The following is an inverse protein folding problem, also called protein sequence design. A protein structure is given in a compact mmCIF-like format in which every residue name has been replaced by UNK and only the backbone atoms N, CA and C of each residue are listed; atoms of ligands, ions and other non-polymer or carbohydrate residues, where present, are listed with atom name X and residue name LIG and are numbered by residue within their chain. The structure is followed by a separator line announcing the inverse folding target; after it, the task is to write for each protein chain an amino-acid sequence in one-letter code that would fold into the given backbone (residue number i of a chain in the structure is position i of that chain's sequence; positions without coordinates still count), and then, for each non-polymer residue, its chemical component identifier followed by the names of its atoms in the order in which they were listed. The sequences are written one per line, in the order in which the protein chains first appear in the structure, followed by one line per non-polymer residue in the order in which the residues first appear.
data_IF_311870055746
#
_entry.id   IF_311870055746
#
_cell.length_a   1.000
_cell.length_b   1.000
_cell.length_c   1.000
_cell.angle_alpha   90.00
_cell.angle_beta   90.00
_cell.angle_gamma   90.00
#
_symmetry.space_group_name_H-M   'P 1'
#
loop_
_entity.id
_entity.type
_entity.pdbx_description
1 polymer ?
#
# COMPACT_ATOMS: atom_id res chain seq x y z
N UNK A 1 -20.39 -13.09 5.68
CA UNK A 1 -19.01 -12.71 5.01
C UNK A 1 -18.40 -13.84 5.79
N UNK A 2 -17.94 -14.38 4.64
CA UNK A 2 -16.53 -15.81 5.72
C UNK A 2 -15.37 -15.30 6.01
N UNK A 3 -15.03 -15.66 7.09
CA UNK A 3 -13.80 -15.43 8.45
C UNK A 3 -12.62 -15.69 7.29
N UNK A 4 -12.07 -14.74 7.29
CA UNK A 4 -10.67 -14.35 6.06
C UNK A 4 -9.58 -14.52 7.28
N UNK A 5 -8.89 -15.57 6.91
CA UNK A 5 -7.46 -15.37 7.81
C UNK A 5 -6.48 -13.90 7.39
N UNK A 6 -5.58 -14.43 8.52
CA UNK A 6 -4.87 -13.35 8.64
C UNK A 6 -3.74 -12.56 7.00
N UNK A 7 -3.60 -13.50 6.67
CA UNK A 7 -2.97 -13.42 5.28
C UNK A 7 -3.91 -12.99 4.29
N UNK A 8 -5.04 -13.62 4.53
CA UNK A 8 -5.79 -12.85 3.85
C UNK A 8 -6.43 -11.57 3.96
N UNK A 9 -6.20 -11.00 4.87
CA UNK A 9 -6.66 -9.86 5.26
C UNK A 9 -5.93 -8.93 5.00
N UNK A 10 -4.49 -9.41 5.88
CA UNK A 10 -3.28 -8.44 5.20
C UNK A 10 -2.96 -8.72 3.63
N UNK A 11 -3.28 -9.59 2.87
CA UNK A 11 -2.97 -9.02 1.48
C UNK A 11 -4.21 -7.95 0.64
N UNK A 12 -5.25 -8.48 1.75
CA UNK A 12 -5.88 -7.19 0.44
C UNK A 12 -5.60 -5.94 1.01
N UNK A 13 -5.26 -5.65 2.19
CA UNK A 13 -4.75 -4.45 2.38
C UNK A 13 -3.66 -3.72 1.63
N UNK A 14 -2.54 -4.78 1.52
CA UNK A 14 -1.01 -4.72 0.78
C UNK A 14 -1.53 -4.42 -0.72
N UNK A 15 -1.59 -5.49 -1.54
CA UNK A 15 -1.60 -5.27 -2.28
C UNK A 15 -2.66 -4.63 -2.77
N UNK A 16 -3.45 -4.28 -2.92
CA UNK A 16 -4.12 -3.00 -3.02
C UNK A 16 -3.13 -1.88 -3.65
N UNK A 17 -3.84 -1.31 -5.27
CA UNK A 17 -3.02 -0.30 -5.58
C UNK A 17 -1.75 -1.12 -6.01
N UNK A 18 -1.31 -1.93 -5.57
CA UNK A 18 0.06 -2.72 -6.45
C UNK A 18 0.00 -3.12 -7.86
N UNK A 19 0.65 -2.99 -8.07
CA UNK A 19 1.14 -3.34 -9.99
C UNK A 19 1.26 -4.98 -10.12
N UNK A 20 0.47 -5.60 -10.79
CA UNK A 20 0.32 -6.90 -10.81
C UNK A 20 1.67 -7.89 -11.91
N UNK A 21 1.69 -7.06 -12.93
CA UNK A 21 1.97 -7.40 -14.07
C UNK A 21 3.91 -7.29 -13.61
N UNK A 22 4.39 -6.55 -12.99
CA UNK A 22 5.81 -6.48 -13.09
C UNK A 22 6.11 -6.57 -11.52
N UNK A 23 7.17 -6.98 -11.31
CA UNK A 23 7.93 -7.10 -9.90
C UNK A 23 8.17 -5.40 -9.51
N UNK A 24 8.15 -5.05 -8.42
CA UNK A 24 8.05 -4.00 -7.55
C UNK A 24 8.85 -3.97 -6.19
N UNK A 25 9.54 -3.39 -5.26
CA UNK A 25 10.16 -3.28 -4.13
C UNK A 25 8.92 -3.44 -3.17
N UNK A 26 8.27 -2.49 -3.48
CA UNK A 26 6.84 -2.41 -2.50
C UNK A 26 5.95 -3.97 -2.77
N UNK A 27 5.48 -4.13 -3.71
CA UNK A 27 5.44 -5.57 -4.17
C UNK A 27 6.32 -7.04 -3.14
N UNK A 28 7.63 -6.49 -3.56
CA UNK A 28 8.17 -7.89 -2.79
C UNK A 28 7.99 -7.76 -0.86
N UNK A 29 8.01 -6.59 -0.57
CA UNK A 29 7.48 -6.40 0.53
C UNK A 29 6.73 -6.92 1.11
N UNK A 30 5.23 -6.66 0.50
CA UNK A 30 3.99 -7.35 1.15
C UNK A 30 3.98 -9.27 0.49
N UNK A 31 4.45 -9.78 -0.45
CA UNK A 31 4.61 -10.84 -0.09
C UNK A 31 5.77 -11.43 0.90
N UNK A 32 6.65 -11.11 1.28
CA UNK A 32 7.31 -11.16 2.90
C UNK A 32 6.45 -11.55 3.44
N UNK A 33 5.82 -10.18 3.66
CA UNK A 33 4.99 -10.20 4.70
C UNK A 33 3.53 -11.37 5.13
N UNK A 34 3.16 -11.63 3.42
CA UNK A 34 2.23 -12.61 3.16
C UNK A 34 2.80 -14.13 4.02
N UNK A 35 3.89 -14.33 3.38
CA UNK A 35 4.58 -15.17 3.96
C UNK A 35 4.95 -15.47 5.49
N UNK A 36 5.42 -14.52 6.38
CA UNK A 36 5.30 -14.13 7.43
C UNK A 36 3.79 -14.79 8.38
N UNK A 37 2.74 -14.23 7.47
CA UNK A 37 1.36 -14.29 8.24
C UNK A 37 0.88 -15.87 7.77
N UNK A 38 1.30 -16.26 7.22
CA UNK A 38 0.60 -17.46 6.59
C UNK A 38 1.45 -18.22 8.37
N UNK A 39 2.68 -17.93 8.94
CA UNK A 39 3.02 -18.99 9.52
C UNK A 39 2.45 -18.52 10.80
N UNK A 40 2.39 -17.44 11.26
CA UNK A 40 1.59 -16.70 12.71
C UNK A 40 -0.14 -16.92 12.67
N UNK A 41 -0.64 -17.12 11.48
CA UNK A 41 -1.97 -17.87 11.24
C UNK A 41 -1.75 -18.85 12.10
N UNK A 42 -1.28 -19.69 11.82
CA UNK A 42 -1.06 -21.51 12.58
C UNK A 42 -1.00 -21.66 14.16
N UNK A 43 -0.67 -20.17 14.42
CA UNK A 43 -0.61 -20.27 15.67
C UNK A 43 -1.72 -19.41 16.61
N UNK A 44 -2.38 -18.27 15.86
CA UNK A 44 -3.43 -17.73 16.40
C UNK A 44 -4.39 -18.43 15.71
N UNK A 45 -4.87 -19.72 15.48
CA UNK A 45 -6.02 -20.46 15.66
C UNK A 45 -5.88 -21.36 16.76
N UNK A 46 -4.76 -21.88 17.01
CA UNK A 46 -4.66 -22.49 18.23
C UNK A 46 -5.40 -22.06 19.49
N UNK A 47 -6.33 -22.88 19.91
CA UNK A 47 -7.26 -22.70 21.49
C UNK A 47 -6.68 -22.46 22.71
N UNK A 48 -5.31 -22.71 22.99
CA UNK A 48 -4.32 -22.22 23.69
C UNK A 48 -2.86 -21.87 23.05
N UNK A 49 -3.54 -20.50 22.60
CA UNK A 49 -2.25 -19.40 21.91
C UNK A 49 -1.53 -18.58 23.21
N UNK A 50 -1.81 -19.13 24.78
CA UNK A 50 -1.16 -18.34 25.60
C UNK A 50 -0.18 -18.72 25.91
N UNK A 51 0.39 -19.76 25.42
CA UNK A 51 1.98 -19.72 25.93
C UNK A 51 2.97 -18.63 25.11
N UNK A 52 3.57 -17.57 25.38
CA UNK A 52 4.76 -16.95 25.28
C UNK A 52 5.82 -17.55 24.26
N UNK A 53 6.41 -19.15 24.86
CA UNK A 53 7.20 -19.65 24.23
C UNK A 53 7.13 -19.72 23.20
N UNK A 54 5.46 -20.66 22.85
CA UNK A 54 5.28 -21.06 21.21
C UNK A 54 5.23 -19.84 20.03
N UNK A 55 4.28 -18.54 20.95
CA UNK A 55 4.41 -17.74 19.87
C UNK A 55 5.72 -16.87 19.42
N UNK A 56 6.77 -16.73 20.87
CA UNK A 56 8.29 -16.37 20.34
C UNK A 56 8.81 -17.16 19.24
N UNK A 57 8.48 -18.15 19.53
CA UNK A 57 9.37 -19.37 18.22
C UNK A 57 8.81 -19.10 17.20
N UNK A 58 7.33 -19.37 16.85
CA UNK A 58 6.56 -18.98 15.42
C UNK A 58 7.14 -17.44 15.20
N UNK A 59 7.03 -16.35 15.77
CA UNK A 59 7.22 -14.89 15.66
C UNK A 59 8.83 -15.12 14.56
N UNK A 60 9.71 -15.94 15.37
CA UNK A 60 11.25 -15.72 14.94
C UNK A 60 11.14 -16.86 13.38
N UNK A 61 10.36 -17.32 13.82
CA UNK A 61 10.13 -18.96 12.17
C UNK A 61 9.67 -17.61 10.83
N UNK A 62 8.25 -16.80 11.06
CA UNK A 62 8.00 -16.26 10.82
C UNK A 62 8.99 -15.16 10.01
N UNK A 63 10.00 -14.62 10.92
CA UNK A 63 10.99 -13.51 10.48
C UNK A 63 12.16 -13.61 9.79
N UNK A 64 12.43 -15.12 9.87
CA UNK A 64 13.41 -15.89 9.47
C UNK A 64 12.98 -16.26 8.29
N UNK A 65 11.34 -16.81 7.34
CA UNK A 65 11.06 -16.85 6.42
C UNK A 65 10.98 -15.66 5.44
N UNK A 66 10.65 -14.51 6.21
CA UNK A 66 10.36 -13.20 5.35
C UNK A 66 11.87 -12.69 5.12
N UNK A 67 12.84 -12.83 5.76
CA UNK A 67 14.17 -12.62 5.36
C UNK A 67 14.80 -13.38 4.42
N UNK A 68 14.58 -14.41 4.68
CA UNK A 68 15.06 -15.39 3.41
C UNK A 68 14.06 -15.67 2.09
N UNK A 69 13.11 -15.55 2.06
CA UNK A 69 12.02 -15.87 0.70
C UNK A 69 12.94 -15.27 -0.63
N UNK A 70 13.44 -16.28 -1.58
CA UNK A 70 13.70 -16.39 -3.05
C UNK A 70 12.90 -15.56 -3.77
N UNK A 71 12.55 -14.81 -4.90
CA UNK A 71 11.88 -13.96 -5.89
C UNK A 71 10.92 -15.38 -6.90
N UNK A 72 11.44 -16.28 -6.65
CA UNK A 72 10.69 -17.56 -7.23
C UNK A 72 9.59 -17.74 -6.35
N UNK A 73 9.92 -17.66 -4.88
CA UNK A 73 8.58 -18.36 -3.68
C UNK A 73 7.94 -17.11 -3.81
N UNK A 74 8.28 -15.98 -3.73
CA UNK A 74 7.89 -14.81 -3.85
C UNK A 74 6.60 -14.83 -5.24
N UNK A 75 7.05 -14.94 -6.20
CA UNK A 75 5.96 -15.01 -7.46
C UNK A 75 5.26 -16.46 -7.00
N UNK A 76 5.30 -17.35 -6.51
CA UNK A 76 4.33 -18.04 -6.55
C UNK A 76 3.41 -18.19 -5.14
N UNK A 77 3.95 -17.19 -3.72
CA UNK A 77 3.01 -16.76 -3.07
C UNK A 77 2.14 -16.00 -3.87
N UNK A 78 2.69 -14.89 -4.70
CA UNK A 78 1.23 -14.00 -5.30
C UNK A 78 0.62 -14.64 -6.23
N UNK A 79 0.86 -15.68 -7.05
CA UNK A 79 0.27 -16.55 -7.49
C UNK A 79 -1.08 -16.93 -6.86
N UNK A 80 -0.68 -17.53 -5.60
CA UNK A 80 -1.13 -18.36 -5.11
C UNK A 80 -2.35 -17.38 -4.35
N UNK A 81 -1.80 -16.02 -3.64
CA UNK A 81 -2.81 -15.71 -2.78
C UNK A 81 -3.85 -14.83 -3.71
N UNK A 82 -3.30 -14.22 -4.76
CA UNK A 82 -4.25 -13.64 -5.77
C UNK A 82 -5.49 -14.57 -6.48
N UNK A 83 -5.18 -15.54 -6.99
CA UNK A 83 -6.23 -16.78 -7.56
C UNK A 83 -7.14 -16.91 -6.22
N UNK A 84 -6.62 -17.24 -4.76
CA UNK A 84 -7.46 -17.60 -3.73
C UNK A 84 -8.32 -16.40 -3.64
N UNK A 85 -7.97 -15.35 -3.50
CA UNK A 85 -8.42 -13.82 -4.17
C UNK A 85 -9.45 -13.32 -4.75
N UNK A 86 -9.27 -14.09 -6.10
CA UNK A 86 -10.15 -13.77 -7.10
C UNK A 86 -11.00 -14.67 -7.19
N UNK A 87 -10.82 -15.82 -6.52
CA UNK A 87 -11.57 -16.61 -6.63
C UNK A 87 -12.96 -16.61 -5.84
N UNK A 88 -12.80 -15.73 -4.81
CA UNK A 88 -13.66 -15.45 -3.55
C UNK A 88 -14.22 -14.05 -4.24
N UNK A 89 -14.09 -13.23 -5.60
CA UNK A 89 -14.60 -11.86 -5.87
C UNK A 89 -13.85 -10.85 -4.59
N UNK A 90 -13.23 -11.03 -4.26
CA UNK A 90 -12.23 -10.27 -2.91
C UNK A 90 -11.21 -9.53 -3.55
N UNK A 91 -10.36 -9.59 -4.90
CA UNK A 91 -9.40 -8.94 -5.40
C UNK A 91 -9.71 -9.25 -7.19
N UNK A 92 -9.35 -8.40 -7.82
CA UNK A 92 -9.58 -8.27 -9.33
C UNK A 92 -8.16 -7.25 -9.81
N UNK A 93 -7.40 -7.61 -11.12
CA UNK A 93 -6.84 -6.91 -12.20
C UNK A 93 -7.65 -6.06 -12.63
N UNK A 94 -7.27 -4.50 -12.28
CA UNK A 94 -7.74 -3.32 -12.98
C UNK A 94 -6.61 -2.34 -13.70
N UNK A 95 -6.20 -1.64 -14.69
CA UNK A 95 -6.52 -0.47 -15.12
C UNK A 95 -5.32 0.40 -14.09
N UNK A 96 -3.65 0.01 -13.83
CA UNK A 96 -2.53 0.92 -12.71
C UNK A 96 -3.11 2.68 -13.49
N UNK A 97 -3.23 3.24 -12.55
CA UNK A 97 -3.29 4.55 -12.64
C UNK A 97 -1.90 5.69 -13.23
N UNK A 98 -1.00 5.01 -12.89
CA UNK A 98 0.48 5.30 -13.47
C UNK A 98 0.64 5.17 -14.66
N UNK A 99 -0.61 4.04 -15.53
CA UNK A 99 -0.63 4.18 -16.88
C UNK A 99 -0.99 5.28 -17.80
N UNK A 100 -1.45 6.20 -16.81
CA UNK A 100 -2.22 7.48 -16.88
C UNK A 100 -1.48 8.51 -16.62
N UNK A 101 -0.27 8.42 -16.37
CA UNK A 101 0.90 9.35 -16.56
C UNK A 101 1.57 9.93 -17.37
N UNK A 102 1.51 11.14 -17.96
CA UNK A 102 2.04 11.46 -19.29
C UNK A 102 3.89 10.56 -19.59
N UNK A 103 4.72 10.34 -18.45
CA UNK A 103 5.91 9.67 -18.88
C UNK A 103 5.60 8.05 -19.26
N UNK A 104 4.62 7.90 -18.87
CA UNK A 104 4.25 6.15 -19.14
C UNK A 104 3.06 5.68 -20.00
N UNK A 105 1.89 7.03 -20.47
CA UNK A 105 1.16 7.20 -21.58
C UNK A 105 1.84 6.86 -22.86
N UNK A 106 2.38 7.23 -23.19
CA UNK A 106 3.36 7.04 -24.31
C UNK A 106 4.56 5.95 -24.27
N UNK A 107 4.37 4.80 -23.46
CA UNK A 107 5.77 4.17 -23.48
C UNK A 107 5.36 2.99 -23.79
N UNK A 108 3.84 2.37 -24.03
CA UNK A 108 3.17 1.60 -25.20
C UNK A 108 3.32 0.17 -23.70
N UNK A 109 3.60 0.48 -22.43
CA UNK A 109 4.27 -0.52 -21.28
C UNK A 109 2.40 -1.15 -20.81
N UNK A 110 2.03 -2.19 -21.02
CA UNK A 110 0.73 -2.45 -20.04
C UNK A 110 1.29 -2.56 -18.55
N UNK A 111 0.17 -1.51 -17.90
CA UNK A 111 0.09 -1.14 -16.41
C UNK A 111 -1.05 -1.43 -15.86
N UNK A 112 -1.03 -2.88 -14.65
CA UNK A 112 -2.21 -3.33 -14.43
C UNK A 112 -1.97 -3.09 -12.83
N UNK A 113 -3.24 -2.97 -11.81
CA UNK A 113 -2.87 -3.19 -10.39
C UNK A 113 -3.95 -4.08 -10.01
N UNK A 114 -3.85 -4.66 -8.91
CA UNK A 114 -4.87 -5.45 -7.95
C UNK A 114 -5.52 -3.81 -7.64
N UNK A 115 -6.96 -4.01 -7.39
CA UNK A 115 -7.84 -3.94 -6.92
C UNK A 115 -8.72 -4.57 -6.02
N UNK A 116 -8.68 -4.38 -4.54
CA UNK A 116 -9.37 -5.09 -3.69
C UNK A 116 -11.13 -4.62 -3.41
N UNK A 117 -12.00 -5.60 -2.94
CA UNK A 117 -13.61 -5.53 -2.56
C UNK A 117 -13.65 -4.47 -1.83
N UNK A 118 -14.21 -3.13 -1.82
CA UNK A 118 -14.37 -1.78 -1.32
C UNK A 118 -14.63 -1.80 0.28
N UNK A 119 -15.64 -3.30 -0.14
CA UNK A 119 -16.72 -3.46 1.56
C UNK A 119 -15.82 -4.08 2.73
N UNK A 120 -14.95 -5.28 1.69
CA UNK A 120 -13.84 -5.76 2.76
C UNK A 120 -12.97 -4.76 2.96
N UNK A 121 -12.04 -4.23 2.13
CA UNK A 121 -11.26 -3.43 2.55
C UNK A 121 -11.54 -2.40 3.61
N UNK A 122 -12.33 -1.48 3.23
CA UNK A 122 -12.73 -0.60 4.18
C UNK A 122 -13.18 -1.41 5.78
N UNK A 123 -13.83 -2.59 5.92
CA UNK A 123 -14.05 -3.20 7.21
C UNK A 123 -12.61 -3.32 7.59
N UNK A 124 -11.75 -4.36 7.38
CA UNK A 124 -10.73 -4.71 7.87
C UNK A 124 -9.77 -3.43 8.16
N UNK A 125 -9.93 -2.49 7.30
CA UNK A 125 -9.03 -1.23 7.10
C UNK A 125 -9.46 -0.43 8.77
N UNK A 126 -10.86 -0.21 8.92
CA UNK A 126 -11.52 0.31 9.94
C UNK A 126 -11.61 -0.02 11.33
N UNK A 127 -12.01 -1.40 10.65
CA UNK A 127 -11.97 -2.58 12.15
C UNK A 127 -10.04 -2.35 12.99
N UNK A 128 -9.26 -2.40 12.26
CA UNK A 128 -8.28 -2.23 12.65
C UNK A 128 -7.68 -1.02 13.42
N UNK A 129 -8.18 0.18 12.87
CA UNK A 129 -7.76 1.33 13.05
C UNK A 129 -8.94 1.71 14.03
N UNK A 130 -10.38 1.35 14.17
CA UNK A 130 -10.48 1.45 15.55
C UNK A 130 -10.53 1.02 16.56
N UNK A 131 -10.05 -0.30 16.59
CA UNK A 131 -8.92 -0.80 17.70
C UNK A 131 -7.92 -0.58 18.18
N UNK A 132 -7.44 -0.02 17.49
CA UNK A 132 -5.53 0.72 17.62
C UNK A 132 -5.66 2.13 17.82
N UNK A 133 -6.98 3.06 17.39
CA UNK A 133 -7.04 4.01 18.02
C UNK A 133 -7.83 4.58 18.89
N UNK A 134 -9.28 3.49 19.21
CA UNK A 134 -9.66 4.23 20.51
C UNK A 134 -9.15 2.94 21.25
N UNK A 135 -9.78 3.52 22.50
CA UNK A 135 -9.04 3.57 23.91
C UNK A 135 -9.76 2.14 24.02
N UNK A 136 -8.78 1.12 24.29
CA UNK A 136 -9.50 -0.48 24.65
C UNK A 136 -8.11 -1.56 24.66
N UNK A 137 -8.27 -2.94 24.89
CA UNK A 137 -7.77 -3.89 24.48
C UNK A 137 -7.21 -4.10 23.17
N UNK A 138 -5.83 -4.29 22.62
CA UNK A 138 -5.58 -4.68 21.47
C UNK A 138 -6.09 -5.84 21.26
N UNK A 139 -6.28 -6.69 20.33
CA UNK A 139 -6.49 -8.01 20.24
C UNK A 139 -4.46 -8.55 19.20
N UNK A 140 -4.49 -9.87 19.86
CA UNK A 140 -3.40 -10.44 19.03
C UNK A 140 -3.11 -10.57 17.77
N UNK A 141 -4.26 -10.54 17.02
CA UNK A 141 -4.34 -10.64 15.36
C UNK A 141 -4.04 -9.31 15.09
N UNK A 142 -5.02 -7.80 15.34
CA UNK A 142 -5.01 -6.65 14.91
C UNK A 142 -3.32 -6.30 14.95
N UNK A 143 -2.69 -6.34 16.35
CA UNK A 143 -1.40 -6.57 16.10
C UNK A 143 -0.33 -6.98 15.30
N UNK A 144 -0.27 -8.44 15.33
CA UNK A 144 0.25 -8.74 14.34
C UNK A 144 -0.56 -8.28 12.63
N UNK A 145 -1.51 -7.49 12.27
CA UNK A 145 -1.59 -7.42 10.88
C UNK A 145 -0.74 -6.01 11.27
N UNK A 146 -0.90 -5.15 11.87
CA UNK A 146 -0.19 -3.97 11.98
C UNK A 146 1.37 -4.07 12.12
N UNK A 147 1.88 -4.87 12.76
CA UNK A 147 3.19 -5.43 13.08
C UNK A 147 3.42 -5.84 11.61
N UNK A 148 2.86 -6.59 10.68
CA UNK A 148 3.38 -6.89 8.83
C UNK A 148 2.80 -5.65 8.39
N UNK A 149 1.99 -4.95 9.01
CA UNK A 149 1.71 -3.53 8.03
C UNK A 149 3.19 -2.20 8.54
N UNK A 150 3.74 -2.01 9.37
CA UNK A 150 4.66 -1.88 9.68
C UNK A 150 5.76 -2.45 8.83
N UNK A 151 6.12 -3.84 8.39
CA UNK A 151 7.42 -4.15 8.22
C UNK A 151 7.41 -3.94 6.45
N UNK A 152 6.00 -4.32 6.01
CA UNK A 152 6.17 -4.18 4.67
C UNK A 152 6.32 -2.77 4.25
N UNK A 153 5.88 -2.02 4.98
CA UNK A 153 5.86 0.16 4.87
C UNK A 153 4.38 0.59 4.31
N UNK A 154 3.72 -0.46 4.59
CA UNK A 154 2.08 -0.50 4.36
C UNK A 154 1.20 0.41 5.32
N UNK A 155 2.26 0.68 6.37
CA UNK A 155 1.52 1.15 7.76
C UNK A 155 1.09 2.93 7.13
N UNK A 156 1.66 3.64 6.21
CA UNK A 156 1.68 4.60 5.83
C UNK A 156 0.17 4.64 5.17
N UNK A 157 -0.24 3.62 4.29
CA UNK A 157 -1.87 3.63 3.41
C UNK A 157 -2.43 4.14 4.73
N UNK A 158 -2.91 3.50 6.06
CA UNK A 158 -3.50 3.33 6.61
C UNK A 158 -3.89 4.49 7.86
N UNK A 159 -2.49 4.75 8.24
CA UNK A 159 -2.58 5.78 9.22
C UNK A 159 -1.70 6.97 8.54
N UNK A 160 -1.96 8.57 9.14
CA UNK A 160 -1.23 9.62 8.89
C UNK A 160 -0.06 9.59 9.79
N UNK A 161 0.56 10.64 9.54
CA UNK A 161 1.52 11.03 10.50
C UNK A 161 1.34 11.06 11.51
N UNK A 162 0.62 11.61 12.19
CA UNK A 162 -0.08 11.71 13.55
C UNK A 162 -0.59 10.68 14.27
N UNK A 163 -1.53 9.63 13.55
CA UNK A 163 -2.07 8.38 13.87
C UNK A 163 -0.99 7.24 14.44
N UNK A 164 0.16 7.33 13.36
CA UNK A 164 1.30 6.50 13.29
C UNK A 164 2.08 6.85 15.18
N UNK A 165 1.92 7.83 15.44
CA UNK A 165 2.40 8.38 16.93
C UNK A 165 1.58 7.88 17.86
N UNK A 166 0.11 7.86 17.76
CA UNK A 166 -0.56 6.94 18.54
C UNK A 166 -0.62 5.74 18.32
N UNK A 167 -0.69 4.76 17.43
CA UNK A 167 -0.09 3.55 17.39
C UNK A 167 0.91 3.25 17.76
N UNK A 168 2.32 4.29 17.46
CA UNK A 168 3.21 3.56 18.36
C UNK A 168 3.54 3.89 19.94
N UNK A 169 2.56 4.76 20.46
CA UNK A 169 1.93 4.41 21.82
C UNK A 169 1.42 3.61 22.23
N UNK A 170 0.33 2.98 21.54
CA UNK A 170 -0.63 2.44 22.21
C UNK A 170 0.02 1.18 21.80
N UNK A 171 1.25 0.54 21.08
CA UNK A 171 1.63 -0.17 20.99
C UNK A 171 2.87 -0.62 22.31
N UNK A 172 3.12 0.41 22.46
CA UNK A 172 4.47 0.67 23.83
C UNK A 172 3.71 0.39 25.30
N UNK A 173 2.50 0.67 25.34
CA UNK A 173 1.69 0.68 26.13
C UNK A 173 1.39 -0.95 26.32
N UNK A 174 1.05 -1.83 25.34
CA UNK A 174 0.20 -2.84 25.17
C UNK A 174 2.21 -3.94 25.26
N UNK A 175 2.93 -3.28 24.94
CA UNK A 175 4.40 -4.35 25.25
C UNK A 175 4.97 -3.68 26.94
N UNK A 176 4.09 -3.25 27.46
CA UNK A 176 4.13 -3.56 28.69
C UNK A 176 3.90 -4.52 29.75
N UNK A 177 2.85 -4.22 29.08
CA UNK A 177 1.73 -5.25 30.08
C UNK A 177 2.01 -6.72 29.02
N UNK A 178 2.49 -7.21 28.11
CA UNK A 178 2.36 -8.11 27.78
C UNK A 178 3.45 -8.89 26.80
N UNK A 179 4.25 -9.69 27.33
CA UNK A 179 5.45 -9.73 26.87
C UNK A 179 5.19 -10.31 24.48
N UNK A 180 4.06 -11.54 24.78
CA UNK A 180 4.05 -11.06 23.25
C UNK A 180 3.88 -10.20 22.46
N UNK A 181 2.75 -8.80 22.82
CA UNK A 181 3.02 -7.31 22.21
C UNK A 181 4.30 -7.09 22.37
N UNK A 182 5.41 -7.13 22.61
CA UNK A 182 6.74 -6.32 23.52
C UNK A 182 7.65 -7.10 22.20
N UNK A 183 7.65 -8.40 22.20
CA UNK A 183 8.26 -9.83 21.37
C UNK A 183 8.08 -9.02 20.39
N UNK A 184 6.95 -9.30 19.41
CA UNK A 184 6.52 -8.93 18.37
C UNK A 184 6.84 -7.44 17.75
N UNK A 185 6.44 -6.48 18.63
CA UNK A 185 6.89 -5.33 18.27
C UNK A 185 8.28 -4.64 18.47
N UNK A 186 9.46 -5.66 18.83
CA UNK A 186 10.80 -5.93 18.48
C UNK A 186 11.22 -6.55 17.14
N UNK A 187 10.76 -7.22 16.85
CA UNK A 187 10.58 -8.29 15.94
C UNK A 187 10.58 -7.49 14.57
N UNK A 188 11.64 -7.31 14.11
CA UNK A 188 11.89 -6.94 12.84
C UNK A 188 12.50 -7.63 11.47
N UNK A 189 12.22 -7.40 10.35
CA UNK A 189 11.82 -8.02 8.60
C UNK A 189 12.52 -6.47 7.81
N UNK A 190 12.22 -5.78 8.11
CA UNK A 190 12.41 -4.46 6.88
C UNK A 190 13.28 -4.17 6.49
N UNK A 191 14.80 -4.85 7.54
CA UNK A 191 16.17 -4.22 7.08
C UNK A 191 16.46 -5.11 6.30
N UNK A 192 16.01 -6.04 5.24
CA UNK A 192 16.13 -6.52 4.07
C UNK A 192 16.09 -5.82 3.10
N UNK A 193 14.88 -4.92 3.35
CA UNK A 193 14.82 -3.62 2.33
C UNK A 193 15.80 -2.77 1.91
N UNK A 194 16.21 -2.17 3.34
CA UNK A 194 17.50 -1.53 2.97
C UNK A 194 19.00 -1.85 2.74
N UNK A 195 19.21 -2.87 2.48
CA UNK A 195 19.96 -3.56 1.80
C UNK A 195 19.63 -3.91 0.28
N UNK A 196 18.36 -3.96 -0.08
CA UNK A 196 18.17 -4.40 -1.48
C UNK A 196 18.06 -2.17 -2.13
N UNK A 197 17.52 -1.26 -0.70
CA UNK A 197 17.50 -0.14 -1.24
C UNK A 197 18.61 0.07 -1.62
N UNK A 198 20.09 0.07 -0.81
CA UNK A 198 21.46 0.12 -0.96
C UNK A 198 21.95 -0.20 -2.38
N UNK A 199 21.76 -1.57 -2.84
CA UNK A 199 22.33 -1.86 -4.52
C UNK A 199 21.08 -1.00 -5.53
N UNK A 200 19.44 -0.57 -5.12
CA UNK A 200 18.32 -0.07 -6.31
C UNK A 200 19.29 1.26 -6.33
N UNK A 201 19.43 1.87 -5.41
CA UNK A 201 19.97 3.24 -5.16
C UNK A 201 21.68 3.40 -6.26
N UNK A 202 22.65 2.41 -6.12
CA UNK A 202 23.70 2.40 -6.54
C UNK A 202 23.20 2.05 -8.48
N UNK A 203 22.43 1.51 -8.70
CA UNK A 203 21.80 0.80 -9.97
C UNK A 203 21.09 1.60 -10.77
N UNK A 204 20.44 2.36 -10.16
CA UNK A 204 19.67 3.83 -11.04
C UNK A 204 20.30 5.03 -10.69
N UNK A 205 20.95 5.14 -9.54
CA UNK A 205 21.93 6.72 -9.92
C UNK A 205 22.33 7.14 -11.31
N UNK A 206 21.97 6.88 -12.16
CA UNK A 206 22.22 6.82 -13.49
C UNK A 206 20.58 7.59 -14.00
N UNK A 207 19.68 7.21 -13.40
CA UNK A 207 18.04 7.60 -13.58
C UNK A 207 17.80 8.18 -13.15
N UNK A 208 18.35 8.23 -11.62
CA UNK A 208 17.85 9.32 -10.61
C UNK A 208 18.24 10.57 -10.56
N UNK A 209 18.99 11.13 -11.81
CA UNK A 209 19.65 12.53 -12.20
C UNK A 209 18.29 13.55 -12.73
N UNK A 210 17.51 12.93 -11.96
CA UNK A 210 15.79 14.21 -12.20
C UNK A 210 16.28 15.27 -10.98
N UNK A 211 16.25 16.65 -10.90
CA UNK A 211 16.79 17.41 -9.91
C UNK A 211 15.66 17.62 -9.43
N UNK A 212 14.60 16.65 -8.95
CA UNK A 212 13.22 16.89 -8.03
C UNK A 212 13.04 15.50 -7.14
N UNK A 213 14.96 15.23 -7.46
CA UNK A 213 14.68 13.74 -6.17
C UNK A 213 15.85 14.04 -5.36
N UNK A 214 16.68 15.23 -5.58
CA UNK A 214 17.67 15.70 -3.99
C UNK A 214 17.16 16.16 -2.97
N UNK A 215 16.80 15.37 -1.50
CA UNK A 215 16.53 15.56 -0.79
C UNK A 215 15.38 14.68 -0.11
N UNK A 216 14.88 13.70 -1.13
CA UNK A 216 13.83 13.18 -0.45
C UNK A 216 14.49 11.55 0.31
N UNK A 217 14.50 11.85 1.88
CA UNK A 217 14.41 10.73 2.59
C UNK A 217 14.18 8.97 1.92
N UNK A 218 14.25 8.51 1.35
CA UNK A 218 13.99 7.58 0.23
C UNK A 218 13.51 6.05 1.06
N UNK A 219 12.24 6.72 1.57
CA UNK A 219 11.43 5.27 1.66
C UNK A 219 11.14 4.27 0.89
N UNK A 220 12.14 3.46 -0.08
CA UNK A 220 11.94 3.44 -1.24
C UNK A 220 10.37 2.07 -1.45
N UNK A 221 9.70 1.84 -0.39
CA UNK A 221 8.24 1.18 -0.52
C UNK A 221 7.35 1.92 -0.23
N UNK A 222 7.23 3.06 0.13
CA UNK A 222 6.02 3.96 -0.23
C UNK A 222 6.25 5.16 -1.24
N UNK A 223 6.98 5.35 -1.55
CA UNK A 223 6.74 6.12 -3.32
C UNK A 223 6.38 5.23 -4.29
N UNK A 224 6.86 3.96 -3.92
CA UNK A 224 6.15 3.02 -4.94
C UNK A 224 4.53 2.64 -5.40
N UNK A 225 4.01 2.84 -3.94
CA UNK A 225 2.57 2.58 -3.36
C UNK A 225 1.63 4.01 -3.79
N UNK A 226 2.16 4.87 -3.48
CA UNK A 226 1.37 6.38 -3.32
C UNK A 226 1.67 7.00 -4.60
N UNK A 227 1.19 6.51 -5.89
CA UNK A 227 1.73 6.87 -7.31
C UNK A 227 0.70 8.05 -7.71
N UNK A 228 1.33 9.75 -7.56
CA UNK A 228 0.83 10.93 -7.85
C UNK A 228 1.37 10.68 -9.67
N UNK A 229 0.31 10.82 -10.31
CA UNK A 229 0.31 11.21 -11.63
C UNK A 229 -0.08 12.28 -12.48
N UNK A 230 0.97 13.00 -12.92
CA UNK A 230 0.44 14.20 -14.12
C UNK A 230 -0.37 13.76 -15.84
N UNK A 231 -1.84 14.15 -15.63
CA UNK A 231 -2.00 13.65 -17.24
C UNK A 231 -2.35 14.96 -17.74
N UNK A 232 -1.05 15.08 -19.18
CA UNK A 232 -1.24 16.12 -20.01
C UNK A 232 -2.57 16.05 -20.54
N UNK A 233 -3.24 18.06 -20.81
CA UNK A 233 -3.80 18.07 -21.16
C UNK A 233 -3.68 19.29 -21.94
N UNK A 234 -4.24 18.99 -23.75
CA UNK A 234 -4.05 20.67 -24.10
C UNK A 234 -5.32 21.12 -24.05
N UNK A 235 -5.78 22.16 -23.37
CA UNK A 235 -7.03 22.80 -23.13
C UNK A 235 -6.95 24.59 -22.99
N UNK A 236 -6.54 24.96 -24.22
CA UNK A 236 -6.72 27.00 -23.60
C UNK A 236 -8.33 26.82 -23.65
N UNK A 237 -7.96 27.96 -23.22
CA UNK A 237 -9.35 28.91 -22.69
C UNK A 237 -10.23 27.79 -21.50
N UNK A 238 -9.94 27.10 -20.75
CA UNK A 238 -10.97 26.42 -19.89
C UNK A 238 -10.12 27.13 -18.46
N UNK A 239 -11.48 26.72 -17.77
CA UNK A 239 -10.99 27.04 -16.28
C UNK A 239 -10.72 25.79 -15.21
N UNK A 240 -10.91 25.63 -13.95
CA UNK A 240 -10.29 24.57 -13.22
C UNK A 240 -11.14 23.30 -13.11
N UNK A 241 -13.04 23.71 -13.56
CA UNK A 241 -13.69 23.14 -13.32
C UNK A 241 -14.00 22.20 -14.60
N UNK A 242 -13.60 22.83 -15.77
CA UNK A 242 -13.67 22.17 -17.31
C UNK A 242 -12.52 21.19 -17.21
N UNK A 243 -11.34 21.34 -16.99
CA UNK A 243 -10.26 20.45 -17.06
C UNK A 243 -10.32 19.40 -15.79
N UNK A 244 -11.29 19.30 -14.94
CA UNK A 244 -11.24 18.15 -14.12
C UNK A 244 -12.15 17.47 -14.54
N UNK A 245 -12.98 17.88 -15.47
CA UNK A 245 -14.17 17.23 -15.76
C UNK A 245 -13.43 16.72 -17.59
N UNK A 246 -12.74 17.00 -18.19
CA UNK A 246 -11.83 16.14 -18.63
C UNK A 246 -11.01 15.06 -18.66
N UNK A 247 -10.60 15.27 -17.21
CA UNK A 247 -9.69 14.27 -16.28
C UNK A 247 -10.35 13.65 -16.45
N UNK A 248 -11.66 13.57 -15.51
CA UNK A 248 -12.66 12.54 -15.36
C UNK A 248 -12.93 11.75 -16.48
N UNK A 249 -13.40 12.33 -17.70
CA UNK A 249 -14.09 11.73 -18.78
C UNK A 249 -13.11 10.67 -19.24
N UNK A 250 -11.42 11.16 -19.22
CA UNK A 250 -10.13 10.68 -20.01
C UNK A 250 -10.32 9.10 -18.78
N UNK A 251 -9.82 9.41 -17.83
CA UNK A 251 -10.26 8.30 -16.91
C UNK A 251 -11.32 7.30 -17.04
N UNK A 252 -12.46 7.21 -17.00
CA UNK A 252 -13.32 6.56 -17.53
C UNK A 252 -13.46 6.28 -18.93
N UNK A 253 -12.70 6.41 -19.97
CA UNK A 253 -12.57 6.11 -20.79
C UNK A 253 -11.56 4.87 -20.70
N UNK A 254 -10.17 5.31 -19.81
CA UNK A 254 -9.47 4.08 -19.98
C UNK A 254 -9.68 3.18 -18.72
N UNK A 255 -11.10 2.78 -18.34
CA UNK A 255 -11.17 1.70 -17.74
C UNK A 255 -11.66 2.14 -16.42
N UNK A 256 -11.24 3.39 -15.63
CA UNK A 256 -11.23 3.65 -13.92
C UNK A 256 -12.98 4.01 -13.72
N UNK A 257 -13.32 3.43 -12.75
CA UNK A 257 -14.54 3.99 -12.04
C UNK A 257 -13.90 5.41 -10.98
N UNK A 258 -14.68 6.54 -11.18
CA UNK A 258 -14.27 7.72 -10.44
C UNK A 258 -15.74 8.28 -10.13
N UNK A 259 -15.60 8.93 -8.89
CA UNK A 259 -16.20 8.85 -8.19
C UNK A 259 -15.99 10.21 -7.66
N UNK A 260 -16.87 11.74 -7.80
CA UNK A 260 -16.20 12.88 -7.60
C UNK A 260 -16.76 13.14 -5.71
N UNK A 261 -15.97 13.43 -4.89
CA UNK A 261 -16.39 13.74 -3.44
C UNK A 261 -16.07 15.20 -3.22
N UNK A 262 -17.21 15.85 -2.59
CA UNK A 262 -16.66 17.15 -2.23
C UNK A 262 -16.57 17.51 -1.06
N UNK A 263 -15.69 17.95 -0.44
CA UNK A 263 -15.45 18.07 0.89
C UNK A 263 -15.26 20.03 0.97
N UNK A 264 -16.18 20.35 1.63
CA UNK A 264 -16.03 21.52 1.36
C UNK A 264 -15.68 22.14 0.33
N UNK A 265 -14.84 23.07 0.18
CA UNK A 265 -14.22 24.00 -0.82
C UNK A 265 -13.57 23.21 -2.19
N UNK A 266 -13.10 21.83 -1.58
CA UNK A 266 -12.41 20.85 -2.49
C UNK A 266 -12.87 20.05 -2.67
N UNK A 267 -12.60 19.17 -4.09
CA UNK A 267 -13.53 17.54 -4.57
C UNK A 267 -12.35 16.80 -4.84
N UNK A 268 -12.26 15.90 -3.92
CA UNK A 268 -11.71 14.57 -4.40
C UNK A 268 -11.96 13.24 -5.60
N UNK A 269 -10.93 12.67 -6.00
CA UNK A 269 -11.50 12.05 -6.91
C UNK A 269 -10.93 10.53 -5.88
N UNK A 270 -12.64 9.70 -6.21
CA UNK A 270 -12.42 8.05 -5.87
C UNK A 270 -12.19 7.49 -7.09
N UNK A 271 -11.14 6.87 -6.80
CA UNK A 271 -10.00 5.65 -7.59
C UNK A 271 -10.19 3.81 -7.30
N UNK A 272 -10.81 3.99 -7.56
CA UNK A 272 -10.78 2.38 -6.20
C UNK A 272 -11.11 2.66 -4.85
N UNK A 273 -10.25 1.97 -4.23
CA UNK A 273 -9.85 2.33 -2.78
C UNK A 273 -9.18 3.74 -2.12
N UNK A 274 -8.75 4.40 -3.46
CA UNK A 274 -7.41 5.65 -3.31
C UNK A 274 -8.30 6.77 -3.71
N UNK A 275 -8.05 7.70 -2.52
CA UNK A 275 -8.80 9.34 -2.88
C UNK A 275 -7.44 10.23 -3.47
N UNK A 276 -7.89 11.07 -4.22
CA UNK A 276 -6.88 11.55 -4.84
C UNK A 276 -7.14 13.55 -5.00
N UNK A 277 -6.31 14.13 -4.52
CA UNK A 277 -6.96 15.48 -4.83
C UNK A 277 -6.71 16.13 -6.44
N UNK A 278 -7.21 16.32 -6.99
CA UNK A 278 -7.25 16.85 -8.66
C UNK A 278 -7.02 18.47 -8.35
N UNK A 279 -6.06 18.92 -8.93
CA UNK A 279 -5.76 20.44 -9.38
C UNK A 279 -5.49 20.79 -10.72
N UNK A 280 -5.27 21.66 -11.35
CA UNK A 280 -4.50 21.88 -12.77
C UNK A 280 -3.13 22.20 -12.34
N UNK A 281 -2.18 21.88 -12.85
CA UNK A 281 -0.81 22.52 -12.97
C UNK A 281 -0.40 22.45 -14.55
N UNK A 282 0.87 23.11 -14.83
CA UNK A 282 1.65 22.91 -15.82
C UNK A 282 3.25 22.48 -15.61
N UNK A 283 3.72 21.59 -16.26
CA UNK A 283 5.30 21.15 -15.99
C UNK A 283 5.89 21.48 -17.24
N UNK A 284 7.16 21.79 -16.90
CA UNK A 284 8.24 21.83 -18.14
C UNK A 284 8.66 21.01 -18.30
N UNK A 285 8.71 20.19 -19.31
CA UNK A 285 9.55 19.36 -19.96
C UNK A 285 10.29 20.03 -21.45
N UNK A 286 11.63 19.50 -21.16
CA UNK A 286 12.32 20.37 -22.39
C UNK A 286 12.26 21.86 -22.63
N UNK A 287 11.94 22.26 -21.65
CA UNK A 287 11.74 23.82 -22.03
C UNK A 287 10.54 23.93 -22.71
N UNK A 288 9.79 23.20 -23.00
CA UNK A 288 7.86 23.40 -23.34
C UNK A 288 6.88 23.22 -22.48
N UNK A 289 6.03 24.50 -21.88
CA UNK A 289 5.43 24.23 -20.91
C UNK A 289 3.94 23.12 -21.52
N UNK A 290 3.94 22.10 -20.70
CA UNK A 290 3.13 21.22 -20.76
C UNK A 290 1.66 21.53 -19.64
N UNK A 291 0.82 21.51 -20.20
CA UNK A 291 -0.51 21.65 -19.36
C UNK A 291 -1.29 20.37 -18.70
N UNK A 292 -2.19 20.62 -17.79
CA UNK A 292 -2.42 19.09 -17.29
C UNK A 292 -3.04 19.40 -16.26
N UNK A 293 -3.56 18.01 -15.60
CA UNK A 293 -3.79 17.85 -14.14
C UNK A 293 -2.87 16.86 -13.04
N UNK A 294 -2.71 17.70 -12.18
CA UNK A 294 -2.14 16.85 -11.03
C UNK A 294 -3.64 15.86 -10.38
N UNK A 295 -2.95 14.17 -10.13
CA UNK A 295 -3.76 13.47 -9.18
C UNK A 295 -2.63 13.23 -7.99
N UNK A 296 -3.06 13.81 -6.97
CA UNK A 296 -2.10 13.27 -5.68
C UNK A 296 -2.84 12.40 -4.83
N UNK A 297 -2.10 11.21 -4.06
CA UNK A 297 -3.26 10.72 -3.30
C UNK A 297 -3.46 11.38 -2.26
N UNK A 298 -4.83 11.27 -1.31
CA UNK A 298 -4.88 12.14 -0.57
C UNK A 298 -5.70 11.28 0.62
N UNK A 299 -5.40 11.60 2.14
CA UNK A 299 -5.64 10.58 3.10
C UNK A 299 -7.43 10.92 2.70
N UNK A 300 -8.31 10.49 3.24
CA UNK A 300 -9.73 10.63 3.57
C UNK A 300 -10.19 9.84 4.37
N UNK A 301 -10.78 10.89 5.87
CA UNK A 301 -11.14 10.72 7.22
C UNK A 301 -12.71 10.31 7.07
#
# INVERSE_FOLDING_TARGET
MKDLTLSQQYALLALDGQESIHPSVAKSAVLRAVSAARVLETELEKADADSFSEFSAELQKAVQMAKTLKKKEETQIEKEVAAVLEAEELLKEVPDILGCDMNYDTSGVELKAYLSDETSYIRIKEGLRAEILEDGPISLEDAVLLWLLRESGCIHDLFSVSEQNRVEERMTEAAVQDEKYRALWEAEFHNVFEGFMNRFVKTKSKLLKNPYLEGVNLVFPYLDRRKSVFIDMVIFGTNVSDRRAAAVEYLKKKGFAVEEIRVGSETLLKIGNIYYRIFPMTKTAYKVPIQGVNLVPAYWQ
#
